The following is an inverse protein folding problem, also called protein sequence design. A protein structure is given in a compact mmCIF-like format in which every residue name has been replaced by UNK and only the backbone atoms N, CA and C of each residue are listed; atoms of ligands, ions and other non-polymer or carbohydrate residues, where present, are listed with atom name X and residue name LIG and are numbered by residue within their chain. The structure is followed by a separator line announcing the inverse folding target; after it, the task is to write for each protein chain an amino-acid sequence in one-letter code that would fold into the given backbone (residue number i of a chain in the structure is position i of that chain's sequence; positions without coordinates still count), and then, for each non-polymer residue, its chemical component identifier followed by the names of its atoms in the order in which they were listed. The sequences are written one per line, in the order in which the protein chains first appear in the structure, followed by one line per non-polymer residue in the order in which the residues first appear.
data_IF_002201378430
#
_entry.id   IF_002201378430
#
_cell.length_a   1.000
_cell.length_b   1.000
_cell.length_c   1.000
_cell.angle_alpha   90.00
_cell.angle_beta   90.00
_cell.angle_gamma   90.00
#
_symmetry.space_group_name_H-M   'P 1'
#
loop_
_entity.id
_entity.type
_entity.pdbx_description
1 polymer ?
#
# COMPACT_ATOMS: atom_id res chain seq x y z
N UNK A 1 16.35 12.43 7.37
CA UNK A 1 16.11 11.25 8.66
C UNK A 1 14.66 10.58 8.56
N UNK A 2 14.44 9.33 8.29
CA UNK A 2 13.59 8.38 8.63
C UNK A 2 12.92 8.34 9.98
N UNK A 3 11.77 8.88 10.29
CA UNK A 3 11.43 8.31 11.64
C UNK A 3 10.26 7.00 11.56
N UNK A 4 10.50 6.26 12.16
CA UNK A 4 9.86 4.80 11.91
C UNK A 4 8.65 5.10 12.97
N UNK A 5 7.72 5.10 13.35
CA UNK A 5 6.34 5.20 14.40
C UNK A 5 6.49 4.02 14.08
N UNK A 6 5.87 3.06 15.66
CA UNK A 6 5.28 2.01 15.64
C UNK A 6 4.18 2.46 15.99
N UNK A 7 3.15 1.38 15.44
CA UNK A 7 1.86 1.41 15.78
C UNK A 7 1.43 0.15 16.92
N UNK A 8 0.72 0.29 17.68
CA UNK A 8 0.39 -0.76 18.33
C UNK A 8 -1.24 -0.80 17.83
N UNK A 9 -0.85 -2.45 17.52
CA UNK A 9 -2.45 -2.95 16.89
C UNK A 9 -3.77 -2.45 18.26
N UNK A 10 -3.70 -2.29 19.30
CA UNK A 10 -4.09 -2.24 20.43
C UNK A 10 -5.41 -1.29 20.04
N UNK A 11 -4.36 0.33 19.75
CA UNK A 11 -4.72 1.66 19.74
C UNK A 11 -5.48 1.62 18.33
N UNK A 12 -5.63 0.84 17.63
CA UNK A 12 -6.28 0.75 16.17
C UNK A 12 -6.24 1.88 15.32
N UNK A 13 -7.08 1.82 14.16
CA UNK A 13 -7.02 2.46 12.86
C UNK A 13 -6.99 4.05 13.31
N UNK A 14 -8.08 4.53 14.09
CA UNK A 14 -7.91 5.89 14.00
C UNK A 14 -6.82 6.37 14.73
N UNK A 15 -5.66 5.80 15.73
CA UNK A 15 -4.45 6.47 15.67
C UNK A 15 -3.53 6.60 14.42
N UNK A 16 -3.51 5.71 13.89
CA UNK A 16 -2.26 5.74 12.58
C UNK A 16 -2.94 6.97 11.18
N UNK A 17 -4.66 6.98 11.46
CA UNK A 17 -5.16 7.67 10.22
C UNK A 17 -4.51 9.16 10.99
N UNK A 18 -4.88 9.35 12.13
CA UNK A 18 -4.64 10.83 12.70
C UNK A 18 -3.13 10.96 12.40
N UNK A 19 -2.44 10.03 12.78
CA UNK A 19 -0.69 10.14 12.14
C UNK A 19 -0.98 10.44 10.97
N UNK A 20 -1.25 9.60 10.19
CA UNK A 20 -1.08 9.58 8.58
C UNK A 20 -1.44 11.68 8.22
N UNK A 21 -2.89 11.81 8.38
CA UNK A 21 -3.20 13.06 8.49
C UNK A 21 -2.45 14.50 9.18
N UNK A 22 -1.63 14.04 10.24
CA UNK A 22 -0.84 14.87 10.81
C UNK A 22 1.16 14.99 10.28
N UNK A 23 1.35 13.82 9.44
CA UNK A 23 2.50 14.04 8.35
C UNK A 23 2.17 14.66 6.85
N UNK A 24 0.87 14.43 7.00
CA UNK A 24 0.00 14.72 5.47
C UNK A 24 -0.28 16.35 5.64
N UNK A 25 -0.75 16.87 6.48
CA UNK A 25 -1.00 18.43 6.71
C UNK A 25 0.54 19.28 6.72
N UNK A 26 1.68 18.81 7.27
CA UNK A 26 3.12 19.24 7.34
C UNK A 26 3.63 19.11 5.65
N UNK A 27 3.26 18.76 4.61
CA UNK A 27 3.66 18.09 3.62
C UNK A 27 4.53 17.39 3.08
N UNK A 28 4.58 16.59 4.15
CA UNK A 28 5.65 15.57 4.16
C UNK A 28 4.97 14.03 3.31
N UNK A 29 5.74 13.43 2.84
CA UNK A 29 5.74 12.27 2.42
C UNK A 29 5.77 11.30 3.11
N UNK A 30 4.43 9.95 3.06
CA UNK A 30 4.04 8.69 3.74
C UNK A 30 4.34 7.29 2.61
N UNK A 31 4.86 6.59 3.70
CA UNK A 31 4.76 5.24 3.07
C UNK A 31 3.93 4.21 4.05
N UNK A 32 2.81 3.80 2.98
CA UNK A 32 1.28 3.19 3.45
C UNK A 32 1.81 1.91 3.25
N UNK A 33 1.32 1.00 3.95
CA UNK A 33 1.24 -0.40 3.57
C UNK A 33 -0.46 -1.25 4.07
N UNK A 34 -1.48 -0.61 2.74
CA UNK A 34 -2.61 -0.88 2.79
C UNK A 34 -3.59 -2.50 3.50
N UNK A 35 -3.20 -2.81 3.46
CA UNK A 35 -2.87 -4.79 3.86
C UNK A 35 -3.02 -4.91 5.28
N UNK A 36 -2.09 -3.81 6.12
CA UNK A 36 -2.17 -4.01 7.13
C UNK A 36 -1.66 -5.19 8.23
N UNK A 37 -0.93 -6.02 7.46
CA UNK A 37 -0.55 -6.79 8.05
C UNK A 37 0.49 -8.08 6.50
N UNK A 38 1.58 -8.50 7.04
CA UNK A 38 1.71 -9.56 6.22
C UNK A 38 1.32 -10.63 5.15
N UNK A 39 1.45 -11.01 4.00
CA UNK A 39 0.73 -11.45 3.38
C UNK A 39 1.09 -13.04 3.77
N UNK A 40 -0.24 -14.18 3.64
CA UNK A 40 0.33 -15.01 4.59
C UNK A 40 0.45 -16.33 3.09
N UNK A 41 -0.03 -15.86 1.87
CA UNK A 41 0.45 -16.62 0.87
C UNK A 41 0.91 -15.97 -0.62
N UNK A 42 1.71 -14.41 -0.57
CA UNK A 42 2.77 -14.09 -0.77
C UNK A 42 2.21 -13.02 -1.94
N UNK A 43 0.54 -13.06 -2.02
CA UNK A 43 -0.67 -12.29 -3.16
C UNK A 43 -0.73 -11.02 -2.47
N UNK A 44 -0.83 -9.77 -2.93
CA UNK A 44 -1.75 -8.65 -2.41
C UNK A 44 -3.06 -9.04 -1.97
N UNK A 45 -3.15 -8.62 -0.50
CA UNK A 45 -4.05 -8.71 0.03
C UNK A 45 -5.44 -7.80 -0.31
N UNK A 46 -6.57 -8.14 0.14
CA UNK A 46 -7.58 -7.13 0.43
C UNK A 46 -7.17 -5.56 0.89
N UNK A 47 -7.06 -4.38 0.24
CA UNK A 47 -7.32 -3.06 1.25
C UNK A 47 -7.90 -2.60 2.17
N UNK A 48 -7.12 -1.85 3.28
CA UNK A 48 -8.49 -1.84 4.28
C UNK A 48 -9.02 -0.38 4.17
N UNK A 49 -9.80 0.34 4.21
CA UNK A 49 -10.58 1.17 3.70
C UNK A 49 -9.97 2.91 4.53
N UNK A 50 -9.14 2.68 5.62
CA UNK A 50 -8.10 3.73 6.25
C UNK A 50 -7.93 4.76 5.19
N UNK A 51 -6.81 4.05 4.27
CA UNK A 51 -6.21 5.17 3.39
C UNK A 51 -7.39 6.38 2.46
N UNK A 52 -7.93 5.03 2.20
CA UNK A 52 -9.11 5.49 0.89
C UNK A 52 -9.70 6.92 2.11
N UNK A 53 -10.02 7.39 3.18
CA UNK A 53 -10.29 8.08 4.04
C UNK A 53 -9.50 9.53 3.83
N UNK A 54 -7.92 9.25 3.83
CA UNK A 54 -7.15 10.06 4.10
C UNK A 54 -7.15 10.21 2.64
N UNK A 55 -6.64 9.82 1.57
CA UNK A 55 -7.30 9.85 0.22
C UNK A 55 -7.95 11.09 -0.39
N UNK A 56 -9.44 11.09 0.62
CA UNK A 56 -10.46 11.74 0.32
C UNK A 56 -10.68 13.23 0.47
N UNK A 57 -9.81 12.90 2.20
CA UNK A 57 -9.69 14.32 2.83
C UNK A 57 -8.39 14.95 1.97
N UNK A 58 -6.92 14.76 1.82
CA UNK A 58 -5.99 15.27 1.72
C UNK A 58 -5.96 15.68 -0.07
N UNK A 59 -6.58 14.89 -1.46
CA UNK A 59 -6.19 14.63 -2.56
C UNK A 59 -5.08 14.67 -3.08
N UNK A 60 -4.19 14.09 -2.32
CA UNK A 60 -2.52 13.91 -2.90
C UNK A 60 -2.32 12.52 -3.83
N UNK A 61 -1.03 12.87 -4.48
CA UNK A 61 -0.62 11.93 -5.30
C UNK A 61 -0.20 10.71 -4.80
N UNK A 62 -1.28 9.68 -5.39
CA UNK A 62 -0.11 7.93 -4.92
C UNK A 62 0.68 7.45 -5.42
N UNK A 63 1.25 7.13 -5.08
CA UNK A 63 1.90 5.85 -6.03
C UNK A 63 1.88 4.72 -5.71
N UNK A 64 1.74 3.84 -6.20
CA UNK A 64 1.21 2.18 -6.36
C UNK A 64 2.69 1.71 -6.34
N UNK A 65 3.14 0.47 -4.86
CA UNK A 65 4.27 0.16 -5.39
C UNK A 65 4.27 -1.47 -5.02
N UNK A 66 4.75 -2.14 -5.44
CA UNK A 66 4.66 -3.39 -5.93
C UNK A 66 5.93 -4.38 -5.25
N UNK A 67 6.06 -5.13 -3.62
CA UNK A 67 7.19 -5.66 -3.68
C UNK A 67 7.16 -7.07 -3.70
N UNK A 68 7.59 -7.61 -4.65
CA UNK A 68 7.46 -9.18 -4.78
C UNK A 68 8.45 -9.82 -4.24
N UNK A 69 8.88 -11.89 -3.77
CA UNK A 69 9.74 -12.03 -3.72
C UNK A 69 10.27 -12.26 -1.92
N UNK A 70 9.52 -11.00 -1.06
CA UNK A 70 9.47 -11.25 -0.02
C UNK A 70 8.93 -12.45 1.11
N UNK A 71 7.77 -12.83 0.56
CA UNK A 71 6.77 -14.29 1.05
C UNK A 71 8.37 -15.24 0.73
N UNK A 72 8.90 -15.52 -0.02
CA UNK A 72 9.77 -16.98 -0.49
C UNK A 72 11.32 -16.22 0.12
N UNK A 73 11.35 -15.53 0.05
CA UNK A 73 12.97 -15.13 1.00
C UNK A 73 12.12 -15.69 2.69
N UNK A 74 11.41 -14.75 3.55
CA UNK A 74 11.00 -14.93 4.42
C UNK A 74 9.12 -15.59 4.68
N UNK A 75 8.96 -16.23 4.45
CA UNK A 75 7.60 -16.92 5.06
C UNK A 75 7.31 -16.47 6.50
N UNK A 76 5.79 -16.60 6.36
CA UNK A 76 4.98 -16.36 7.88
C UNK A 76 6.01 -17.61 8.82
N UNK A 77 6.11 -16.92 9.61
CA UNK A 77 6.46 -18.33 10.71
C UNK A 77 8.04 -18.54 10.68
N UNK A 78 8.93 -18.10 9.55
CA UNK A 78 9.64 -18.41 9.40
C UNK A 78 10.93 -17.49 10.57
N UNK A 79 11.77 -18.54 10.82
CA UNK A 79 12.70 -17.72 11.61
C UNK A 79 13.99 -17.38 10.97
N UNK A 80 14.24 -17.70 9.80
CA UNK A 80 15.48 -17.10 9.31
C UNK A 80 15.21 -16.81 7.73
N UNK A 81 15.99 -16.21 7.00
CA UNK A 81 15.75 -15.40 5.93
C UNK A 81 15.93 -16.51 4.73
N UNK A 82 15.41 -16.82 3.80
CA UNK A 82 16.15 -17.70 2.69
C UNK A 82 16.78 -16.70 1.31
N UNK A 83 17.88 -16.88 0.68
CA UNK A 83 18.08 -16.16 -0.38
C UNK A 83 17.16 -16.41 -1.32
N UNK A 84 16.35 -15.32 -1.52
CA UNK A 84 15.70 -15.09 -2.74
C UNK A 84 15.97 -13.54 -3.31
N UNK A 85 15.70 -13.45 -4.32
CA UNK A 85 15.29 -11.98 -5.48
C UNK A 85 13.93 -11.26 -4.77
N UNK A 86 14.34 -10.27 -4.49
CA UNK A 86 13.07 -9.28 -4.21
C UNK A 86 12.66 -8.14 -4.82
N UNK A 87 12.03 -8.18 -5.47
CA UNK A 87 11.79 -6.82 -6.64
C UNK A 87 10.45 -6.11 -6.30
N UNK A 88 11.21 -4.73 -6.61
CA UNK A 88 10.06 -3.64 -5.90
C UNK A 88 9.90 -2.96 -7.57
N UNK A 89 8.48 -2.90 -7.67
CA UNK A 89 7.93 -2.60 -8.71
C UNK A 89 7.35 -0.79 -8.70
N UNK A 90 7.29 0.32 -9.10
CA UNK A 90 6.66 1.30 -8.81
C UNK A 90 5.76 1.54 -10.43
N UNK A 91 4.56 2.05 -10.20
CA UNK A 91 3.63 2.30 -10.85
C UNK A 91 3.60 4.15 -10.90
N UNK A 92 2.66 4.05 -12.20
CA UNK A 92 2.47 5.68 -12.40
C UNK A 92 1.45 6.25 -11.30
N UNK A 93 2.28 7.63 -10.88
CA UNK A 93 1.36 8.75 -9.57
C UNK A 93 0.02 8.60 -10.51
N UNK A 94 -1.40 8.00 -9.43
CA UNK A 94 -2.44 8.58 -9.58
C UNK A 94 -2.88 9.47 -8.31
N UNK A 95 -4.47 9.94 -8.27
CA UNK A 95 -4.90 10.94 -7.28
C UNK A 95 -6.32 10.25 -7.02
N UNK A 96 -7.09 10.17 -6.20
CA UNK A 96 -8.30 10.45 -5.80
C UNK A 96 -9.34 10.29 -6.19
N UNK A 97 -9.54 11.61 -7.51
CA UNK A 97 -10.89 11.83 -8.44
C UNK A 97 -10.14 10.77 -9.66
N UNK A 98 -9.22 10.48 -9.89
CA UNK A 98 -8.92 9.15 -10.85
C UNK A 98 -9.64 7.75 -10.12
N UNK A 99 -8.99 7.16 -8.95
CA UNK A 99 -9.15 6.44 -8.15
C UNK A 99 -11.15 6.69 -8.43
N UNK A 100 -11.43 7.34 -7.89
CA UNK A 100 -13.43 7.48 -7.25
C UNK A 100 -13.83 7.40 -8.98
N UNK A 101 -12.94 8.06 -9.85
CA UNK A 101 -13.63 7.49 -11.38
C UNK A 101 -13.76 5.91 -11.43
N UNK A 102 -12.88 5.35 -11.56
CA UNK A 102 -12.37 4.06 -11.58
C UNK A 102 -13.83 3.19 -10.82
N UNK A 103 -13.21 3.27 -9.63
CA UNK A 103 -13.87 2.49 -8.20
C UNK A 103 -15.61 3.60 -8.84
N UNK A 104 -15.70 4.03 -9.77
CA UNK A 104 -17.49 4.40 -9.77
C UNK A 104 -17.66 4.67 -8.10
N UNK A 105 -17.52 5.36 -7.34
CA UNK A 105 -17.95 5.76 -5.86
C UNK A 105 -16.95 6.42 -5.38
N UNK A 106 -17.65 7.59 -4.69
CA UNK A 106 -16.90 8.12 -3.26
C UNK A 106 -16.58 7.33 -2.19
N UNK A 107 -16.89 5.63 -2.10
CA UNK A 107 -16.83 4.94 -1.08
C UNK A 107 -15.48 4.94 -0.86
N UNK A 108 -14.71 4.63 0.44
CA UNK A 108 -12.98 4.60 0.59
C UNK A 108 -12.83 2.82 0.42
N UNK A 109 -13.68 1.83 0.58
CA UNK A 109 -13.50 1.12 0.30
C UNK A 109 -13.50 0.79 -1.66
N UNK A 110 -14.47 1.35 -2.06
CA UNK A 110 -14.17 1.28 -3.33
C UNK A 110 -12.74 1.94 -4.20
N UNK A 111 -12.59 2.86 -3.70
CA UNK A 111 -11.52 3.87 -3.87
C UNK A 111 -10.08 3.04 -3.49
N UNK A 112 -10.05 1.69 -2.68
CA UNK A 112 -8.67 1.08 -2.25
C UNK A 112 -8.80 0.27 -3.10
N UNK A 113 -10.31 -0.64 -3.57
CA UNK A 113 -10.29 -1.49 -4.18
C UNK A 113 -9.63 -1.24 -5.77
N UNK A 114 -9.66 -0.02 -6.57
CA UNK A 114 -9.38 0.50 -7.57
C UNK A 114 -7.52 0.11 -7.49
N UNK A 115 -7.34 1.19 -6.16
CA UNK A 115 -5.97 1.47 -5.87
C UNK A 115 -5.31 0.05 -6.14
N UNK A 116 -5.73 -0.83 -5.32
CA UNK A 116 -5.55 -2.16 -5.38
C UNK A 116 -5.44 -2.57 -7.03
N UNK A 117 -6.28 -2.83 -7.99
CA UNK A 117 -6.04 -3.36 -8.75
C UNK A 117 -4.75 -2.39 -9.37
N UNK A 118 -4.34 -0.69 -9.34
CA UNK A 118 -3.18 -1.00 -9.90
C UNK A 118 -1.95 -1.31 -9.24
N UNK A 119 -2.09 -1.77 -7.73
CA UNK A 119 -0.76 -2.90 -7.36
C UNK A 119 -0.53 -3.81 -8.06
N UNK A 120 -2.04 -4.75 -8.47
CA UNK A 120 -2.25 -6.05 -8.86
C UNK A 120 -1.62 -6.30 -10.81
N UNK A 121 -1.65 -5.13 -11.36
CA UNK A 121 -1.35 -4.73 -12.44
C UNK A 121 0.26 -4.62 -12.81
N UNK A 122 0.87 -4.12 -11.86
CA UNK A 122 2.16 -4.08 -11.60
C UNK A 122 3.16 -5.99 -11.75
N UNK A 123 2.33 -6.40 -11.18
CA UNK A 123 2.51 -7.70 -11.46
C UNK A 123 3.06 -8.61 -13.10
N UNK A 124 2.39 -8.01 -13.60
CA UNK A 124 2.74 -7.99 -15.27
C UNK A 124 3.85 -7.59 -15.88
N UNK A 125 4.05 -6.38 -15.22
CA UNK A 125 4.46 -5.32 -15.85
C UNK A 125 6.65 -6.11 -15.72
N UNK A 126 6.83 -6.90 -14.67
CA UNK A 126 8.10 -7.18 -14.47
C UNK A 126 8.60 -8.35 -15.46
N UNK A 127 7.68 -9.23 -16.18
CA UNK A 127 7.74 -9.78 -16.72
C UNK A 127 8.29 -9.76 -18.05
N UNK A 128 7.98 -8.02 -18.53
CA UNK A 128 8.06 -7.98 -19.83
C UNK A 128 9.81 -7.03 -19.90
N UNK A 129 10.34 -6.87 -18.98
CA UNK A 129 11.78 -6.10 -18.89
C UNK A 129 13.04 -7.49 -19.19
N UNK A 130 12.94 -8.68 -18.85
CA UNK A 130 13.53 -9.94 -18.65
C UNK A 130 13.60 -10.73 -20.15
N UNK A 131 12.74 -10.37 -21.09
CA UNK A 131 12.57 -11.32 -22.65
C UNK A 131 13.59 -10.40 -23.27
#
# INVERSE_FOLDING_TARGET
MTHTVPIEPQHGARSSLAFGAAILRRGDGLVWFPEGGLSPDGRVQPFKPGLGLLLSQFRIPVVPVLIQGTFEAMPAGSRWPRSHQVNVTYGHATDVDELKQQGGSDDPERIMDALRMHVEELRGKHKAHHA
#
